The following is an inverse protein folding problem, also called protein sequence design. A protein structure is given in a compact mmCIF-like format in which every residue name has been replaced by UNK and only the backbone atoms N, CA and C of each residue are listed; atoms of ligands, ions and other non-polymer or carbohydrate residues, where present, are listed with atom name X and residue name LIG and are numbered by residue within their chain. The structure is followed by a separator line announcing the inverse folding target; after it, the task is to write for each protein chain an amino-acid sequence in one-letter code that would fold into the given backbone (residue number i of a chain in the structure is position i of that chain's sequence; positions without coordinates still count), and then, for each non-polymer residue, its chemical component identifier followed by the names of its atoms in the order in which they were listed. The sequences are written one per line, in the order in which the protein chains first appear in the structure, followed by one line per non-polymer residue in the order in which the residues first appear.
data_IF_228041096735
#
_entry.id   IF_228041096735
#
_cell.length_a   1.000
_cell.length_b   1.000
_cell.length_c   1.000
_cell.angle_alpha   90.00
_cell.angle_beta   90.00
_cell.angle_gamma   90.00
#
_symmetry.space_group_name_H-M   'P 1'
#
loop_
_entity.id
_entity.type
_entity.pdbx_description
1 polymer ?
#
# COMPACT_ATOMS: atom_id res chain seq x y z
N UNK A 1 -0.13 -12.41 5.97
CA UNK A 1 -0.21 -13.45 6.91
C UNK A 1 -1.00 -15.05 6.12
N UNK A 2 -2.39 -14.78 5.62
CA UNK A 2 -2.74 -15.85 4.71
C UNK A 2 -2.09 -15.87 3.43
N UNK A 3 -1.87 -15.24 2.50
CA UNK A 3 -0.75 -15.39 1.29
C UNK A 3 0.63 -15.90 1.63
N UNK A 4 1.38 -15.65 2.44
CA UNK A 4 2.58 -15.78 2.82
C UNK A 4 2.61 -17.43 3.56
N UNK A 5 1.70 -17.39 4.93
CA UNK A 5 1.56 -18.74 4.99
C UNK A 5 1.20 -20.20 4.20
N UNK A 6 -0.07 -19.71 3.19
CA UNK A 6 -0.33 -20.68 2.32
C UNK A 6 0.47 -20.65 1.59
N UNK A 7 1.25 -20.16 0.89
CA UNK A 7 1.89 -20.41 0.12
C UNK A 7 3.81 -20.80 0.62
N UNK A 8 3.63 -20.72 1.97
CA UNK A 8 5.18 -21.57 2.44
C UNK A 8 6.53 -20.82 2.37
N UNK A 9 5.97 -19.29 2.20
CA UNK A 9 7.26 -18.18 2.16
C UNK A 9 7.33 -17.69 3.78
N UNK A 10 8.87 -17.76 4.66
CA UNK A 10 8.54 -16.88 5.35
C UNK A 10 7.67 -15.99 6.28
N UNK A 11 7.50 -15.84 7.23
CA UNK A 11 6.58 -15.08 7.54
C UNK A 11 7.34 -13.36 8.03
N UNK A 12 8.36 -13.07 7.61
CA UNK A 12 8.92 -12.15 7.84
C UNK A 12 7.61 -10.71 6.95
N UNK A 13 7.87 -9.67 7.48
CA UNK A 13 7.57 -8.26 7.28
C UNK A 13 8.47 -7.64 6.75
N UNK A 14 9.07 -8.04 5.06
CA UNK A 14 10.25 -7.31 4.49
C UNK A 14 9.71 -5.90 4.30
N UNK A 15 10.98 -5.15 4.64
CA UNK A 15 11.01 -3.49 4.46
C UNK A 15 9.89 -2.96 3.41
N UNK A 16 9.65 -3.91 2.00
CA UNK A 16 8.71 -3.03 0.87
C UNK A 16 7.42 -3.67 1.10
N UNK A 17 7.08 -4.54 2.38
CA UNK A 17 5.77 -4.52 2.54
C UNK A 17 5.27 -3.53 3.49
N UNK A 18 6.36 -3.14 4.35
CA UNK A 18 6.09 -1.85 5.40
C UNK A 18 6.18 -0.56 5.03
N UNK A 19 6.87 -0.25 3.88
CA UNK A 19 6.73 0.84 2.78
C UNK A 19 5.70 1.00 2.37
N UNK A 20 4.44 -0.26 1.76
CA UNK A 20 3.39 -0.24 1.31
C UNK A 20 2.35 0.34 2.27
N UNK A 21 2.30 -0.23 3.36
CA UNK A 21 1.55 0.20 4.44
C UNK A 21 1.74 1.21 4.99
N UNK A 22 3.19 2.07 5.25
CA UNK A 22 3.25 3.40 5.06
C UNK A 22 3.10 4.60 3.92
N UNK A 23 2.46 4.23 2.76
CA UNK A 23 2.03 4.74 2.10
C UNK A 23 0.92 5.00 1.93
N UNK A 24 -0.21 3.74 2.87
CA UNK A 24 -1.57 3.80 2.68
C UNK A 24 -2.18 4.58 4.09
N UNK A 25 -1.20 4.65 4.87
CA UNK A 25 -1.08 5.04 6.22
C UNK A 25 -1.38 6.83 5.89
N UNK A 26 -0.17 7.02 5.13
CA UNK A 26 0.30 8.38 4.83
C UNK A 26 -1.17 8.71 3.93
N UNK A 27 -1.63 8.30 3.18
CA UNK A 27 -2.92 8.63 2.16
C UNK A 27 -3.70 8.58 3.17
N UNK A 28 -4.26 7.57 3.91
CA UNK A 28 -5.59 7.71 4.87
C UNK A 28 -5.05 9.55 5.53
N UNK A 29 -4.53 9.94 6.12
CA UNK A 29 -3.89 10.87 6.78
C UNK A 29 -4.26 12.15 6.22
N UNK A 30 -3.60 12.07 5.09
CA UNK A 30 -3.73 13.52 4.08
C UNK A 30 -5.49 13.63 3.51
N UNK A 31 -5.75 12.18 3.46
CA UNK A 31 -7.30 12.62 3.35
C UNK A 31 -8.34 13.29 4.25
N UNK A 32 -7.94 12.81 5.78
CA UNK A 32 -8.67 13.40 7.17
C UNK A 32 -8.06 14.56 6.93
N UNK A 33 -7.04 15.17 6.29
CA UNK A 33 -6.22 16.41 6.81
C UNK A 33 -6.88 17.12 5.59
N UNK A 34 -7.32 16.84 4.53
CA UNK A 34 -8.26 17.25 3.15
C UNK A 34 -9.74 17.81 3.73
N UNK A 35 -10.10 16.83 4.44
CA UNK A 35 -11.52 17.08 5.32
C UNK A 35 -11.43 18.22 5.90
N UNK A 36 -10.47 18.12 7.08
CA UNK A 36 -10.28 19.22 8.14
C UNK A 36 -9.66 20.64 7.81
N UNK A 37 -8.97 21.06 6.56
CA UNK A 37 -8.68 22.01 5.95
C UNK A 37 -9.33 22.41 4.60
N UNK A 38 -10.13 22.79 4.47
CA UNK A 38 -10.94 22.90 3.00
C UNK A 38 -10.03 23.64 2.18
N UNK A 39 -9.17 24.78 2.61
CA UNK A 39 -8.40 25.40 2.04
C UNK A 39 -7.30 24.59 0.99
N UNK A 40 -6.81 23.67 1.70
CA UNK A 40 -5.98 22.69 0.95
C UNK A 40 -6.72 21.95 0.57
N UNK A 41 -7.87 21.17 -0.01
CA UNK A 41 -8.44 20.23 0.08
C UNK A 41 -8.02 19.33 -1.30
N UNK A 42 -8.05 20.07 -2.21
CA UNK A 42 -7.28 19.65 -3.57
C UNK A 42 -5.95 19.31 -3.67
N UNK A 43 -4.78 19.46 -2.98
CA UNK A 43 -3.51 19.66 -2.68
C UNK A 43 -3.51 17.98 -2.07
N UNK A 44 -4.13 18.21 -0.69
CA UNK A 44 -4.02 16.89 -0.39
C UNK A 44 -4.73 15.78 -0.72
N UNK A 45 -5.97 15.88 -1.51
CA UNK A 45 -6.37 15.11 -2.00
C UNK A 45 -5.82 14.31 -3.34
N UNK A 46 -4.73 15.12 -3.95
CA UNK A 46 -4.19 14.44 -4.46
C UNK A 46 -3.01 13.77 -4.63
N UNK A 47 -2.36 14.29 -3.45
CA UNK A 47 -0.99 13.01 -2.82
C UNK A 47 -1.70 12.36 -2.26
N UNK A 48 -2.58 12.59 -1.64
CA UNK A 48 -3.32 10.67 -0.75
C UNK A 48 -3.85 9.99 -1.96
N UNK A 49 -4.21 10.41 -3.31
CA UNK A 49 -4.63 9.62 -4.20
C UNK A 49 -3.37 8.87 -4.73
N UNK A 50 -2.02 9.74 -5.08
CA UNK A 50 -0.49 9.24 -5.60
C UNK A 50 -0.39 7.80 -4.10
N UNK A 51 -0.69 8.41 -2.89
CA UNK A 51 -0.04 7.48 -1.66
C UNK A 51 -1.59 6.34 -1.96
N UNK A 52 -2.42 5.97 -2.61
CA UNK A 52 -3.12 4.87 -2.67
C UNK A 52 -2.69 4.45 -4.02
N UNK A 53 -2.72 5.03 -4.93
CA UNK A 53 -1.87 4.38 -6.05
C UNK A 53 -0.33 3.60 -5.68
N UNK A 54 0.03 4.25 -5.12
CA UNK A 54 1.87 3.71 -4.62
C UNK A 54 0.97 1.82 -3.57
N UNK A 55 0.39 2.11 -2.80
CA UNK A 55 0.23 1.25 -1.91
C UNK A 55 -0.03 0.12 -2.68
N UNK A 56 -1.60 0.49 -3.57
CA UNK A 56 -2.13 -1.03 -4.24
C UNK A 56 -0.90 -1.45 -5.38
N UNK A 57 -0.43 -0.48 -6.26
CA UNK A 57 0.01 -0.88 -6.73
C UNK A 57 1.63 -1.50 -6.44
N UNK A 58 2.08 -1.40 -5.39
CA UNK A 58 3.02 -2.07 -4.44
C UNK A 58 2.87 -2.77 -4.10
N UNK A 59 1.51 -3.25 -3.79
CA UNK A 59 0.99 -4.26 -3.22
C UNK A 59 0.90 -5.41 -4.70
N UNK A 60 0.37 -4.93 -5.56
CA UNK A 60 -0.01 -6.29 -6.41
C UNK A 60 1.51 -6.30 -7.28
N UNK A 61 2.39 -5.51 -7.05
CA UNK A 61 3.65 -5.58 -7.99
C UNK A 61 4.95 -6.86 -6.91
N UNK A 62 4.50 -6.43 -5.54
CA UNK A 62 5.41 -7.36 -4.24
C UNK A 62 4.52 -9.02 -4.66
N UNK A 63 3.16 -8.89 -4.38
CA UNK A 63 2.33 -10.11 -3.81
C UNK A 63 1.70 -10.63 -5.25
N UNK A 64 1.65 -9.94 -6.44
CA UNK A 64 0.88 -10.38 -7.61
C UNK A 64 1.69 -11.49 -8.22
N UNK A 65 3.19 -11.89 -8.37
CA UNK A 65 4.18 -12.74 -8.88
C UNK A 65 4.02 -14.01 -8.22
N UNK A 66 3.71 -13.92 -6.61
CA UNK A 66 3.36 -15.21 -6.10
C UNK A 66 2.08 -15.75 -6.09
N UNK A 67 1.17 -15.04 -6.71
CA UNK A 67 0.01 -15.93 -7.36
C UNK A 67 0.12 -16.46 -8.51
N UNK A 68 1.15 -15.81 -9.66
CA UNK A 68 0.93 -15.85 -10.85
C UNK A 68 2.19 -16.76 -11.33
N UNK A 69 2.90 -17.33 -10.47
CA UNK A 69 4.14 -17.94 -10.49
C UNK A 69 3.74 -18.69 -10.16
N UNK A 70 3.53 -20.19 -10.64
CA UNK A 70 3.53 -21.45 -10.14
C UNK A 70 5.06 -22.07 -9.81
N UNK A 71 5.31 -22.58 -9.00
CA UNK A 71 6.29 -23.02 -8.00
C UNK A 71 6.91 -24.23 -9.54
N UNK A 72 8.30 -23.85 -9.83
CA UNK A 72 8.88 -24.84 -10.67
C UNK A 72 9.74 -25.86 -9.21
#
# INVERSE_FOLDING_TARGET
RATRGHTGHALTAPPTTVAVYLAVALAALLRIAAALVPGWSVPLLTLAGIGWCAGFFGFVLLYGPMLIRRRA
#
